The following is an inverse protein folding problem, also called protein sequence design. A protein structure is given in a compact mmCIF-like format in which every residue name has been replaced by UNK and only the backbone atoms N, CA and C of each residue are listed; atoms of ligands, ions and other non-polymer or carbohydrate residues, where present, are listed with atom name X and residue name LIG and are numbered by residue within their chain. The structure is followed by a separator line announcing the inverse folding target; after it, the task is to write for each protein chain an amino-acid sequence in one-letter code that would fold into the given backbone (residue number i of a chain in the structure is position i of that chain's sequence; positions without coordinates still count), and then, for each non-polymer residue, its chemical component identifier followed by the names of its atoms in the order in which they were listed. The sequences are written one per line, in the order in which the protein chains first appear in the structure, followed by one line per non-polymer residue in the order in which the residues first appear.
data_IF_311653805049
#
_entry.id   IF_311653805049
#
_cell.length_a   1.000
_cell.length_b   1.000
_cell.length_c   1.000
_cell.angle_alpha   90.00
_cell.angle_beta   90.00
_cell.angle_gamma   90.00
#
_symmetry.space_group_name_H-M   'P 1'
#
loop_
_entity.id
_entity.type
_entity.pdbx_description
1 polymer ?
#
# COMPACT_ATOMS: atom_id res chain seq x y z
N UNK A 1 -6.85 -6.58 -3.11
CA UNK A 1 -7.39 -6.12 -1.99
C UNK A 1 -6.17 -5.51 -1.55
N UNK A 2 -6.73 -3.71 -1.09
CA UNK A 2 -5.86 -2.70 -0.86
C UNK A 2 -6.24 -1.84 0.87
N UNK A 3 -5.20 -1.46 1.36
CA UNK A 3 -5.65 -1.29 2.69
C UNK A 3 -4.82 -0.19 3.43
N UNK A 4 -5.02 0.29 3.73
CA UNK A 4 -4.65 1.57 4.38
C UNK A 4 -4.51 1.54 5.94
N UNK A 5 -3.28 1.70 6.86
CA UNK A 5 -2.84 2.14 7.95
C UNK A 5 -2.07 2.50 8.35
N UNK A 6 -2.25 3.34 10.09
CA UNK A 6 -1.60 3.83 10.65
C UNK A 6 -0.55 3.63 11.84
N UNK A 7 0.66 3.57 11.88
CA UNK A 7 1.40 2.94 12.69
C UNK A 7 2.40 3.72 13.32
N UNK A 8 3.16 3.71 14.62
CA UNK A 8 3.97 4.32 15.16
C UNK A 8 5.76 3.50 14.76
N UNK A 9 6.28 3.98 14.46
CA UNK A 9 7.46 3.57 14.18
C UNK A 9 8.49 3.99 15.22
N UNK A 10 8.40 4.53 15.84
CA UNK A 10 9.15 5.13 16.80
C UNK A 10 9.03 5.38 18.38
N UNK A 11 9.59 5.18 19.03
CA UNK A 11 9.78 5.30 20.44
C UNK A 11 9.39 6.55 21.14
N UNK A 12 8.34 7.17 21.93
CA UNK A 12 8.75 8.30 22.77
C UNK A 12 8.78 9.40 22.04
N UNK A 13 8.18 9.81 20.74
CA UNK A 13 7.94 10.37 19.88
C UNK A 13 6.11 10.29 19.29
N UNK A 14 5.66 11.76 19.02
CA UNK A 14 4.38 11.53 18.44
C UNK A 14 4.01 11.64 17.16
N UNK A 15 4.85 10.35 16.24
CA UNK A 15 4.81 10.79 14.63
C UNK A 15 4.05 9.58 13.95
N UNK A 16 3.14 9.47 14.16
CA UNK A 16 2.02 7.92 13.00
C UNK A 16 2.86 8.48 11.19
N UNK A 17 3.01 6.89 10.90
CA UNK A 17 3.68 7.03 9.62
C UNK A 17 2.10 5.76 9.00
N UNK A 18 1.35 6.50 7.82
CA UNK A 18 0.73 5.51 6.91
C UNK A 18 1.51 4.80 6.48
N UNK A 19 0.54 3.27 5.64
CA UNK A 19 1.24 2.62 4.70
C UNK A 19 -0.28 2.06 3.90
N UNK A 20 -0.03 1.93 2.75
CA UNK A 20 -0.68 1.15 2.03
C UNK A 20 -0.43 0.14 1.10
N UNK A 21 -0.93 -0.96 1.60
CA UNK A 21 -0.50 -1.91 1.39
C UNK A 21 -1.59 -2.98 0.73
N UNK A 22 -1.11 -4.02 -0.36
CA UNK A 22 -1.74 -4.42 -1.19
C UNK A 22 -1.66 -6.01 -0.83
N UNK A 23 -2.53 -7.14 -1.19
CA UNK A 23 -2.66 -8.67 -0.97
C UNK A 23 -3.42 -9.07 -2.42
N UNK A 24 -3.00 -9.99 -3.20
CA UNK A 24 -3.06 -10.63 -4.53
C UNK A 24 -4.02 -11.06 -3.59
N UNK A 25 -5.37 -11.47 -4.42
CA UNK A 25 -6.82 -11.89 -4.01
C UNK A 25 -6.59 -13.28 -4.79
N UNK A 26 -6.19 -13.68 -5.62
CA UNK A 26 -5.91 -14.69 -6.23
C UNK A 26 -5.05 -15.85 -5.43
N UNK A 27 -4.17 -15.60 -4.31
CA UNK A 27 -3.45 -16.41 -3.34
C UNK A 27 -4.77 -17.40 -2.28
N UNK A 28 -4.35 -18.18 -1.95
CA UNK A 28 -5.03 -19.07 -1.49
C UNK A 28 -5.14 -18.16 0.64
N UNK A 29 -6.35 -17.92 0.81
CA UNK A 29 -7.06 -17.02 2.07
C UNK A 29 -5.56 -17.51 3.27
N UNK A 30 -5.10 -18.88 3.15
CA UNK A 30 -4.41 -19.01 4.73
C UNK A 30 -2.85 -18.50 4.24
N UNK A 31 -2.53 -17.99 3.02
CA UNK A 31 -1.45 -17.27 2.52
C UNK A 31 -0.74 -16.28 2.47
N UNK A 32 -2.07 -15.46 1.34
CA UNK A 32 -2.34 -13.80 1.11
C UNK A 32 -2.24 -13.03 1.90
N UNK A 33 -1.68 -13.33 3.14
CA UNK A 33 -1.66 -12.11 4.29
C UNK A 33 -0.59 -12.26 5.03
N UNK A 34 0.49 -13.51 4.63
CA UNK A 34 1.93 -13.46 5.37
C UNK A 34 2.61 -12.31 4.84
N UNK A 35 3.60 -11.66 5.40
CA UNK A 35 4.89 -10.99 5.09
C UNK A 35 5.16 -10.67 3.45
N UNK A 36 5.32 -11.96 3.38
CA UNK A 36 6.03 -12.48 2.28
C UNK A 36 4.86 -12.46 0.95
N UNK A 37 3.83 -12.00 1.30
CA UNK A 37 2.82 -12.14 -0.53
C UNK A 37 2.15 -10.69 -0.03
N UNK A 38 2.20 -10.03 0.93
CA UNK A 38 2.34 -8.77 1.29
C UNK A 38 2.79 -7.38 0.15
N UNK A 39 2.39 -6.73 -0.59
CA UNK A 39 2.75 -5.61 -0.98
C UNK A 39 2.93 -4.39 -0.63
N UNK A 40 3.94 -3.58 -0.45
CA UNK A 40 3.96 -2.21 -0.17
C UNK A 40 3.33 -1.25 -1.34
N UNK A 41 2.84 -0.38 -1.31
CA UNK A 41 2.40 -0.07 -2.20
C UNK A 41 2.61 1.51 -2.18
N UNK A 42 2.83 2.02 -1.10
CA UNK A 42 2.83 3.72 -0.57
C UNK A 42 3.41 3.65 0.68
N UNK A 43 4.27 4.50 1.28
CA UNK A 43 3.96 5.37 2.39
C UNK A 43 3.57 6.94 2.69
N UNK A 44 2.71 7.09 3.68
CA UNK A 44 2.01 8.37 3.98
C UNK A 44 3.22 8.53 5.06
N UNK A 45 3.74 10.23 4.79
CA UNK A 45 3.98 10.88 6.30
C UNK A 45 3.39 11.76 6.81
N UNK A 46 3.81 11.25 7.87
CA UNK A 46 3.35 11.85 9.33
C UNK A 46 3.52 13.01 9.72
N UNK A 47 2.73 13.74 10.94
CA UNK A 47 2.50 13.05 11.64
C UNK A 47 0.66 12.73 12.13
N UNK A 48 -0.08 12.89 10.95
CA UNK A 48 -1.30 13.24 11.21
C UNK A 48 -2.31 12.51 10.26
N UNK A 49 -3.25 11.70 10.75
CA UNK A 49 -4.08 11.13 9.67
C UNK A 49 -4.19 12.43 8.42
N UNK A 50 -3.81 11.42 7.09
CA UNK A 50 -4.41 12.42 5.74
C UNK A 50 -5.68 12.82 5.92
N UNK A 51 -5.90 13.86 5.64
CA UNK A 51 -7.63 13.88 5.27
C UNK A 51 -8.29 13.29 4.20
N UNK A 52 -9.44 12.48 4.22
CA UNK A 52 -9.95 12.29 3.03
C UNK A 52 -9.31 12.95 1.70
N UNK A 53 -9.68 14.36 1.72
CA UNK A 53 -9.48 14.92 0.35
C UNK A 53 -8.19 14.97 -0.13
N UNK A 54 -7.37 14.60 0.69
CA UNK A 54 -5.98 14.33 -0.13
C UNK A 54 -5.24 12.75 -0.74
N UNK A 55 -6.11 11.67 0.03
CA UNK A 55 -5.87 10.30 -0.26
C UNK A 55 -5.76 10.06 -1.39
N UNK A 56 -6.22 10.71 -2.48
CA UNK A 56 -6.90 10.62 -3.99
C UNK A 56 -4.93 11.15 -4.82
N UNK A 57 -4.28 11.75 -4.19
CA UNK A 57 -3.01 12.87 -4.28
C UNK A 57 -2.44 11.32 -3.59
N UNK A 58 -2.19 9.89 -2.82
CA UNK A 58 -1.33 9.36 -2.67
C UNK A 58 -1.97 7.78 -3.45
N UNK A 59 -3.23 7.58 -3.55
CA UNK A 59 -3.76 6.97 -4.60
C UNK A 59 -3.79 6.53 -5.84
N UNK A 60 -3.72 8.03 -6.61
CA UNK A 60 -3.21 8.39 -8.18
C UNK A 60 -1.98 7.51 -8.62
N UNK A 61 -1.00 7.74 -8.27
CA UNK A 61 0.36 7.01 -8.57
C UNK A 61 0.10 5.66 -8.77
N UNK A 62 -0.11 5.11 -7.71
CA UNK A 62 -1.11 3.43 -7.19
C UNK A 62 -1.42 3.11 -8.28
N UNK A 63 -2.40 4.06 -8.47
CA UNK A 63 -3.77 3.59 -9.66
C UNK A 63 -3.45 3.24 -11.18
N UNK A 64 -2.59 4.40 -11.38
CA UNK A 64 -1.45 4.28 -12.77
C UNK A 64 -0.77 3.04 -12.86
N UNK A 65 0.21 2.85 -11.89
CA UNK A 65 0.82 2.14 -12.10
C UNK A 65 0.21 0.38 -12.62
N UNK A 66 -0.62 0.40 -11.81
CA UNK A 66 -2.34 -0.75 -11.87
C UNK A 66 -2.68 -0.92 -13.05
N UNK A 67 -3.12 -0.19 -13.66
CA UNK A 67 -3.29 0.39 -14.90
C UNK A 67 -2.79 0.11 -16.12
N UNK A 68 -1.20 0.48 -15.89
CA UNK A 68 0.14 -0.24 -16.84
C UNK A 68 0.38 -1.27 -16.61
N UNK A 69 -0.01 -2.20 -15.37
CA UNK A 69 0.40 -3.82 -15.62
C UNK A 69 -0.88 -4.18 -15.86
N UNK A 70 -2.52 -3.87 -15.90
CA UNK A 70 -3.42 -4.53 -16.39
C UNK A 70 -3.20 -5.00 -17.77
N UNK A 71 -3.21 -4.33 -18.46
CA UNK A 71 -2.80 -4.50 -20.15
C UNK A 71 -1.16 -6.07 -20.14
N UNK A 72 -0.85 -6.64 -19.02
CA UNK A 72 0.30 -7.55 -19.18
C UNK A 72 1.82 -6.88 -19.53
N UNK A 73 2.46 -7.58 -18.70
CA UNK A 73 4.13 -6.91 -19.21
C UNK A 73 4.76 -8.22 -19.81
N UNK A 74 5.81 -7.97 -20.17
CA UNK A 74 6.59 -9.12 -20.88
C UNK A 74 7.88 -9.19 -19.84
N UNK A 75 8.09 -9.90 -19.20
CA UNK A 75 9.26 -10.08 -18.83
C UNK A 75 10.13 -11.07 -19.31
N UNK A 76 11.07 -10.73 -19.69
CA UNK A 76 12.01 -11.48 -20.70
C UNK A 76 13.06 -12.24 -19.67
N UNK A 77 12.78 -13.60 -19.90
CA UNK A 77 13.22 -14.83 -18.90
C UNK A 77 14.50 -15.25 -19.86
#
# INVERSE_FOLDING_TARGET
MINLDWFQPFDRTIYSTGVIYGVICNLPREIRFRQENMLILGLLPGPHEVHADNINHFLSPIVTELLEFWTGVIIKT
#
